data_IF_420726496568
#
_entry.id   IF_420726496568
#
_cell.length_a   1.000
_cell.length_b   1.000
_cell.length_c   1.000
_cell.angle_alpha   90.00
_cell.angle_beta   90.00
_cell.angle_gamma   90.00
#
_symmetry.space_group_name_H-M   'P 1'
#
loop_
_entity.id
_entity.type
_entity.pdbx_description
1 polymer ?
#
# COMPACT_ATOMS: atom_id res chain seq x y z
N UNK A 1 26.80 -113.92 3.16
CA UNK A 1 27.71 -113.23 3.17
C UNK A 1 27.07 -111.54 2.80
N UNK A 2 26.97 -110.88 3.93
CA UNK A 2 26.69 -109.35 3.51
C UNK A 2 27.52 -108.56 2.43
N UNK A 3 26.70 -107.90 1.62
CA UNK A 3 27.45 -107.28 1.11
C UNK A 3 26.47 -105.35 1.00
N UNK A 4 27.41 -104.82 1.29
CA UNK A 4 27.06 -102.95 1.44
C UNK A 4 26.62 -102.06 0.26
N UNK A 5 25.78 -101.59 0.74
CA UNK A 5 25.57 -100.62 -1.04
C UNK A 5 26.46 -99.03 -0.93
N UNK A 6 27.27 -99.13 -1.87
CA UNK A 6 27.90 -97.85 -1.88
C UNK A 6 27.11 -96.85 -1.93
N UNK A 7 27.31 -95.88 -1.20
CA UNK A 7 26.83 -94.40 -1.33
C UNK A 7 27.44 -93.54 -2.96
N UNK A 8 26.53 -93.25 -3.83
CA UNK A 8 27.50 -92.62 -4.82
C UNK A 8 26.56 -91.02 -4.55
N UNK A 9 27.01 -89.69 -4.47
CA UNK A 9 26.43 -88.52 -4.46
C UNK A 9 25.70 -88.27 -5.87
N UNK A 10 24.80 -87.87 -5.62
CA UNK A 10 23.97 -86.92 -6.77
C UNK A 10 24.05 -85.77 -7.26
N UNK A 11 25.09 -85.52 -7.69
CA UNK A 11 25.71 -83.58 -7.75
C UNK A 11 24.72 -83.13 -8.43
N UNK A 12 24.00 -82.21 -7.36
CA UNK A 12 22.89 -81.83 -8.02
C UNK A 12 23.46 -80.42 -9.08
N UNK A 13 22.89 -80.58 -10.75
CA UNK A 13 23.22 -79.36 -11.21
C UNK A 13 22.78 -78.17 -10.90
N UNK A 14 22.70 -77.38 -9.90
CA UNK A 14 21.87 -76.12 -10.01
C UNK A 14 21.86 -75.39 -11.12
N UNK A 15 20.45 -75.39 -11.67
CA UNK A 15 20.68 -75.12 -13.20
C UNK A 15 20.39 -73.52 -12.97
N UNK A 16 21.69 -72.97 -13.08
CA UNK A 16 21.89 -71.51 -13.37
C UNK A 16 20.91 -70.13 -13.85
N UNK A 17 20.70 -71.27 -14.84
CA UNK A 17 19.55 -70.42 -15.32
C UNK A 17 18.17 -69.83 -14.78
N UNK A 18 17.61 -71.32 -13.79
CA UNK A 18 16.65 -71.12 -13.22
C UNK A 18 16.65 -70.14 -11.87
N UNK A 19 18.10 -69.76 -11.19
CA UNK A 19 18.72 -68.67 -10.47
C UNK A 19 18.72 -67.29 -11.12
N UNK A 20 18.91 -67.07 -12.06
CA UNK A 20 19.09 -66.20 -12.77
C UNK A 20 17.57 -65.71 -13.36
N UNK A 21 16.62 -66.15 -13.54
CA UNK A 21 15.36 -65.69 -13.65
C UNK A 21 14.58 -65.43 -12.32
N UNK A 22 15.12 -66.09 -11.64
CA UNK A 22 14.35 -66.02 -9.59
C UNK A 22 15.06 -64.68 -9.37
N UNK A 23 16.49 -64.18 -9.51
CA UNK A 23 17.04 -62.76 -9.43
C UNK A 23 16.96 -62.04 -9.92
N UNK A 24 16.21 -62.05 -11.54
CA UNK A 24 15.86 -61.24 -12.44
C UNK A 24 14.24 -60.44 -11.71
N UNK A 25 13.10 -61.70 -11.50
CA UNK A 25 12.23 -61.29 -10.99
C UNK A 25 11.90 -60.61 -9.39
N UNK A 26 13.29 -61.02 -8.72
CA UNK A 26 13.60 -60.62 -7.32
C UNK A 26 14.02 -58.68 -7.69
N UNK A 27 14.39 -58.57 -8.63
CA UNK A 27 15.17 -57.10 -9.51
C UNK A 27 14.11 -56.21 -9.70
N UNK A 28 13.07 -57.11 -10.32
CA UNK A 28 12.05 -56.19 -10.76
C UNK A 28 11.17 -55.91 -9.69
N UNK A 29 10.85 -56.72 -8.47
CA UNK A 29 9.78 -56.67 -7.74
C UNK A 29 10.78 -55.40 -6.56
N UNK A 30 11.99 -55.64 -6.61
CA UNK A 30 12.17 -54.57 -5.91
C UNK A 30 12.87 -52.97 -6.59
N UNK A 31 13.09 -53.23 -7.66
CA UNK A 31 12.43 -52.03 -8.50
C UNK A 31 11.15 -51.10 -8.52
N UNK A 32 9.96 -51.81 -8.69
CA UNK A 32 8.96 -51.90 -8.69
C UNK A 32 8.26 -51.48 -7.64
N UNK A 33 9.02 -52.19 -6.29
CA UNK A 33 8.47 -51.57 -4.77
C UNK A 33 9.36 -50.36 -4.70
N UNK A 34 10.56 -50.21 -4.91
CA UNK A 34 11.35 -48.77 -4.85
C UNK A 34 10.33 -47.79 -5.52
N UNK A 35 9.77 -47.73 -6.64
CA UNK A 35 9.28 -46.96 -7.43
C UNK A 35 7.97 -46.41 -7.23
N UNK A 36 7.51 -47.77 -6.43
CA UNK A 36 5.96 -47.61 -5.80
C UNK A 36 6.12 -46.57 -3.83
N UNK A 37 7.17 -46.65 -3.69
CA UNK A 37 8.03 -46.21 -2.60
C UNK A 37 8.17 -44.76 -2.82
N UNK A 38 9.02 -44.51 -4.12
CA UNK A 38 9.07 -43.22 -4.44
C UNK A 38 7.81 -42.18 -5.10
N UNK A 39 6.91 -43.17 -5.59
CA UNK A 39 5.79 -42.56 -6.00
C UNK A 39 4.84 -42.01 -4.67
N UNK A 40 4.80 -43.18 -3.64
CA UNK A 40 4.47 -42.63 -1.87
C UNK A 40 5.14 -40.82 -1.64
N UNK A 41 6.78 -41.16 -1.96
CA UNK A 41 7.60 -40.29 -1.14
C UNK A 41 7.62 -39.05 -1.78
N UNK A 42 6.76 -38.64 -2.87
CA UNK A 42 6.94 -37.45 -3.75
C UNK A 42 6.29 -36.62 -2.83
N UNK A 43 7.50 -35.94 -2.13
CA UNK A 43 7.46 -34.97 -0.79
C UNK A 43 5.95 -34.55 -1.22
N UNK A 44 4.90 -34.22 -0.28
CA UNK A 44 4.01 -33.37 -0.01
C UNK A 44 4.69 -32.00 0.11
N UNK A 45 5.15 -31.66 -0.96
CA UNK A 45 5.25 -30.27 -1.10
C UNK A 45 4.40 -29.46 -0.12
N UNK A 46 4.92 -28.24 1.06
CA UNK A 46 4.14 -27.45 1.91
C UNK A 46 3.64 -26.29 0.70
N UNK A 47 2.41 -26.68 0.36
CA UNK A 47 1.46 -26.00 -0.87
C UNK A 47 1.28 -25.11 0.06
N UNK A 48 1.14 -23.72 -0.89
CA UNK A 48 0.14 -22.49 -0.21
C UNK A 48 -0.80 -22.92 0.17
N UNK A 49 -1.14 -22.71 1.69
CA UNK A 49 -2.17 -22.88 2.48
C UNK A 49 -3.06 -21.79 2.99
N UNK A 50 -4.20 -21.87 2.69
CA UNK A 50 -5.13 -20.50 3.10
C UNK A 50 -5.91 -20.61 4.48
N UNK A 51 -5.69 -19.73 5.24
CA UNK A 51 -6.25 -19.53 7.04
C UNK A 51 -5.41 -20.59 7.96
N UNK A 52 -4.44 -20.97 7.51
CA UNK A 52 -3.70 -22.16 8.14
C UNK A 52 -3.92 -23.70 7.91
N UNK A 53 -5.04 -23.76 6.69
CA UNK A 53 -5.52 -24.72 6.27
C UNK A 53 -4.40 -25.79 5.94
N UNK A 54 -4.34 -26.99 5.40
CA UNK A 54 -3.39 -27.57 4.07
C UNK A 54 -4.27 -28.04 3.02
N UNK A 55 -3.47 -27.79 2.05
CA UNK A 55 -3.50 -27.08 0.31
C UNK A 55 -4.67 -28.09 -0.02
N UNK A 56 -5.09 -29.31 0.29
CA UNK A 56 -6.08 -29.92 0.01
C UNK A 56 -7.45 -29.40 0.35
N UNK A 57 -7.35 -29.06 1.86
CA UNK A 57 -8.47 -28.29 2.30
C UNK A 57 -9.22 -26.72 1.73
N UNK A 58 -7.89 -26.21 1.69
CA UNK A 58 -8.00 -25.07 0.98
C UNK A 58 -8.39 -24.97 -0.80
N UNK A 59 -8.23 -25.97 -1.42
CA UNK A 59 -8.41 -26.71 -2.66
C UNK A 59 -10.53 -26.48 -2.06
N UNK A 60 -10.82 -27.58 -1.34
CA UNK A 60 -12.02 -27.60 -0.98
C UNK A 60 -13.11 -26.47 -0.63
N UNK A 61 -12.07 -25.30 -0.24
CA UNK A 61 -12.94 -23.95 0.13
C UNK A 61 -13.06 -23.14 -1.73
N UNK A 62 -12.33 -23.39 -2.45
CA UNK A 62 -12.41 -23.16 -3.44
C UNK A 62 -12.94 -24.22 -5.12
N UNK A 63 -13.62 -25.19 -4.40
CA UNK A 63 -14.20 -26.34 -5.44
C UNK A 63 -15.30 -25.71 -6.13
N UNK A 64 -15.70 -24.89 -5.57
CA UNK A 64 -16.97 -24.00 -6.25
C UNK A 64 -16.84 -22.77 -7.11
N UNK A 65 -16.02 -22.89 -7.18
CA UNK A 65 -15.24 -21.14 -7.96
C UNK A 65 -16.32 -20.96 -8.97
N UNK A 66 -16.58 -19.67 -8.95
CA UNK A 66 -17.69 -19.00 -10.39
C UNK A 66 -16.60 -19.36 -11.56
N UNK A 67 -17.08 -20.35 -12.41
CA UNK A 67 -16.24 -20.85 -14.15
C UNK A 67 -17.07 -20.12 -15.10
N UNK A 68 -18.78 -19.36 -15.11
CA UNK A 68 -19.48 -18.46 -15.59
C UNK A 68 -18.90 -17.51 -16.12
N UNK A 69 -18.22 -17.65 -17.39
CA UNK A 69 -17.28 -16.23 -17.98
C UNK A 69 -18.28 -14.86 -17.85
N UNK A 70 -19.96 -15.22 -17.77
CA UNK A 70 -20.54 -14.07 -17.85
C UNK A 70 -20.94 -13.64 -16.58
N UNK A 71 -20.03 -14.26 -15.21
CA UNK A 71 -19.91 -13.85 -13.83
C UNK A 71 -18.56 -13.50 -13.37
N UNK A 72 -17.68 -13.42 -14.50
CA UNK A 72 -16.37 -12.78 -14.46
C UNK A 72 -16.19 -11.48 -14.75
N UNK A 73 -14.92 -10.95 -14.40
CA UNK A 73 -14.94 -9.37 -14.92
C UNK A 73 -13.19 -9.41 -15.12
N UNK A 74 -12.83 -8.56 -15.79
CA UNK A 74 -11.16 -8.42 -15.67
C UNK A 74 -10.72 -7.16 -15.36
N UNK A 75 -9.54 -7.23 -14.30
CA UNK A 75 -8.93 -6.36 -13.75
C UNK A 75 -7.72 -5.91 -14.83
N UNK A 76 -8.25 -4.86 -14.84
CA UNK A 76 -6.64 -4.35 -16.24
C UNK A 76 -5.61 -3.69 -15.46
N UNK A 77 -5.99 -3.15 -14.72
CA UNK A 77 -4.92 -2.36 -13.64
C UNK A 77 -4.86 -2.16 -12.06
N UNK A 78 -4.53 -1.67 -11.04
CA UNK A 78 -4.63 -1.54 -9.87
C UNK A 78 -3.49 -0.91 -9.36
N UNK A 79 -4.04 0.05 -8.30
CA UNK A 79 -2.83 1.22 -7.46
C UNK A 79 -2.86 1.42 -5.94
N UNK A 80 -2.35 2.11 -5.64
CA UNK A 80 -2.46 1.97 -4.16
C UNK A 80 -2.20 3.94 -4.10
N UNK A 81 -2.93 4.48 -2.96
CA UNK A 81 -3.28 6.34 -2.53
C UNK A 81 -3.23 6.15 -1.03
N UNK A 82 -1.81 6.61 -0.79
CA UNK A 82 -1.62 6.53 1.00
C UNK A 82 -2.10 4.52 1.49
N UNK A 83 -3.35 4.66 1.98
CA UNK A 83 -3.54 3.43 2.19
C UNK A 83 -5.06 2.94 1.76
N UNK A 84 -5.13 3.58 0.52
CA UNK A 84 -6.35 2.45 -0.36
C UNK A 84 -5.74 2.26 -1.13
N UNK A 85 -6.57 0.70 -1.65
CA UNK A 85 -6.42 0.12 -3.10
C UNK A 85 -7.65 0.56 -3.71
N UNK A 86 -6.75 0.75 -5.03
CA UNK A 86 -7.83 1.27 -6.17
C UNK A 86 -7.64 0.00 -7.15
N UNK A 87 -8.53 -0.05 -7.44
CA UNK A 87 -9.18 -1.51 -8.82
C UNK A 87 -9.71 -1.19 -10.07
N UNK A 88 -8.95 -1.25 -11.01
CA UNK A 88 -9.25 -0.35 -12.48
C UNK A 88 -9.86 -1.98 -13.44
N UNK A 89 -10.64 -1.46 -14.40
CA UNK A 89 -11.32 -2.54 -15.71
C UNK A 89 -9.95 -2.99 -16.33
N UNK A 90 -9.69 -1.48 -16.88
CA UNK A 90 -8.85 -1.15 -17.84
C UNK A 90 -7.87 -0.90 -17.17
N UNK A 91 -6.88 -0.15 -17.97
CA UNK A 91 -5.21 0.55 -17.50
C UNK A 91 -5.90 1.77 -16.89
N UNK A 92 -5.01 2.32 -16.04
CA UNK A 92 -5.39 3.73 -15.20
C UNK A 92 -5.51 4.79 -16.32
N UNK A 93 -6.46 5.41 -16.51
CA UNK A 93 -6.14 6.74 -16.98
C UNK A 93 -7.13 7.61 -16.26
N UNK A 94 -5.81 9.03 -16.05
CA UNK A 94 -6.59 9.96 -14.57
C UNK A 94 -7.62 10.61 -15.56
N UNK A 95 -8.16 10.97 -16.97
CA UNK A 95 -8.95 11.71 -17.37
C UNK A 95 -10.28 10.83 -17.90
N UNK A 96 -9.88 9.42 -17.62
CA UNK A 96 -10.84 8.68 -18.57
C UNK A 96 -11.74 8.62 -17.31
N UNK A 97 -12.90 7.90 -17.63
CA UNK A 97 -13.99 6.82 -16.60
C UNK A 97 -13.80 5.34 -16.95
N UNK A 98 -13.39 4.97 -16.06
CA UNK A 98 -13.31 3.51 -15.39
C UNK A 98 -14.49 2.42 -15.16
N UNK A 99 -15.38 1.40 -15.95
CA UNK A 99 -15.74 0.87 -15.74
C UNK A 99 -16.54 0.71 -14.15
N UNK A 100 -15.42 0.11 -13.07
CA UNK A 100 -15.32 0.17 -11.42
C UNK A 100 -16.21 1.31 -10.78
N UNK A 101 -15.52 2.57 -11.46
CA UNK A 101 -16.08 3.63 -10.77
C UNK A 101 -17.87 4.00 -10.30
N UNK A 102 -18.44 4.14 -9.58
CA UNK A 102 -19.67 3.70 -8.45
C UNK A 102 -20.17 3.01 -8.62
N UNK A 103 -19.14 1.71 -8.75
CA UNK A 103 -19.94 0.05 -8.71
C UNK A 103 -19.31 -0.28 -7.08
N UNK A 104 -19.91 -1.01 -6.32
CA UNK A 104 -19.90 -1.65 -5.30
C UNK A 104 -18.35 -3.36 -5.38
N UNK A 105 -17.50 -2.81 -4.71
CA UNK A 105 -16.62 -4.10 -4.57
C UNK A 105 -17.09 -4.81 -3.09
N UNK A 106 -16.82 -6.30 -3.22
CA UNK A 106 -17.68 -7.02 -2.03
C UNK A 106 -15.75 -7.63 -1.97
N UNK A 107 -15.22 -8.03 -0.90
CA UNK A 107 -14.04 -8.54 -0.08
C UNK A 107 -14.54 -9.70 0.34
N UNK A 108 -14.66 -10.87 -0.15
CA UNK A 108 -15.39 -12.04 0.80
C UNK A 108 -14.34 -12.45 1.94
N UNK A 109 -13.77 -12.39 3.21
CA UNK A 109 -12.72 -13.64 3.74
C UNK A 109 -12.93 -14.52 3.53
N UNK A 110 -12.29 -15.35 3.22
CA UNK A 110 -12.96 -17.14 3.49
C UNK A 110 -12.24 -17.71 4.40
N UNK A 111 -11.31 -17.07 5.43
CA UNK A 111 -11.43 -17.21 6.87
C UNK A 111 -12.13 -17.16 7.81
N UNK A 112 -13.10 -15.52 8.10
CA UNK A 112 -14.15 -15.50 8.82
C UNK A 112 -15.43 -16.05 8.22
N UNK A 113 -15.70 -15.40 6.75
CA UNK A 113 -16.76 -15.85 5.97
C UNK A 113 -17.71 -14.69 6.31
N UNK A 114 -17.00 -13.56 6.35
CA UNK A 114 -17.47 -12.24 6.68
C UNK A 114 -17.10 -11.20 5.15
N UNK A 115 -18.19 -10.52 4.74
CA UNK A 115 -17.58 -9.65 3.38
C UNK A 115 -18.00 -8.13 3.92
N UNK A 116 -16.69 -7.57 3.52
CA UNK A 116 -16.74 -6.15 3.27
C UNK A 116 -17.10 -5.42 2.41
N UNK A 117 -17.51 -4.66 2.47
CA UNK A 117 -18.65 -3.74 1.31
C UNK A 117 -17.94 -2.27 1.16
N UNK A 118 -17.41 -2.21 -0.43
CA UNK A 118 -17.03 -0.31 -0.36
C UNK A 118 -17.55 -0.27 -1.84
N UNK A 119 -17.90 0.98 -1.72
CA UNK A 119 -18.29 1.76 -2.96
C UNK A 119 -17.09 2.48 -3.88
N UNK A 120 -16.73 1.95 -4.88
CA UNK A 120 -15.68 2.29 -5.60
C UNK A 120 -15.65 3.57 -6.12
N UNK A 121 -15.44 5.19 -5.12
CA UNK A 121 -15.51 6.22 -5.43
C UNK A 121 -14.54 6.42 -6.80
N UNK A 122 -14.79 8.03 -7.31
CA UNK A 122 -13.58 8.39 -8.16
C UNK A 122 -12.65 8.64 -7.08
N UNK A 123 -12.98 9.14 -6.68
CA UNK A 123 -11.19 9.60 -5.77
C UNK A 123 -10.34 8.46 -5.30
N UNK A 124 -9.17 9.03 -5.61
CA UNK A 124 -7.61 8.45 -5.17
C UNK A 124 -8.08 7.31 -3.57
N UNK A 125 -8.61 8.16 -2.88
CA UNK A 125 -8.31 7.77 -1.46
C UNK A 125 -10.31 7.09 -1.10
N UNK A 126 -11.19 6.87 -2.19
CA UNK A 126 -12.19 6.62 -2.51
C UNK A 126 -12.71 5.19 -2.59
N UNK A 127 -11.52 4.21 -2.24
CA UNK A 127 -12.10 2.83 -3.15
C UNK A 127 -12.01 1.97 -1.58
N UNK A 128 -10.71 0.89 -1.53
CA UNK A 128 -11.05 0.05 -0.14
C UNK A 128 -9.81 0.77 0.65
N UNK A 129 -10.54 0.96 1.63
CA UNK A 129 -9.37 1.77 2.91
C UNK A 129 -8.77 0.18 3.29
N UNK A 130 -7.74 -0.15 3.26
CA UNK A 130 -6.86 -1.03 3.39
C UNK A 130 -6.54 -1.52 5.10
N UNK A 131 -6.78 -0.53 5.90
CA UNK A 131 -6.41 -0.10 7.77
C UNK A 131 -7.69 -0.78 7.80
N UNK A 132 -8.89 -1.44 7.36
CA UNK A 132 -10.33 -1.69 7.33
C UNK A 132 -10.42 -3.42 7.57
N UNK A 133 -9.39 -3.68 6.71
CA UNK A 133 -9.48 -5.26 6.56
C UNK A 133 -8.61 -5.80 7.60
N UNK A 134 -9.76 -6.86 8.05
CA UNK A 134 -8.74 -7.95 8.94
C UNK A 134 -7.94 -8.92 8.68
N UNK A 135 -7.44 -9.86 9.40
CA UNK A 135 -6.61 -10.61 8.54
C UNK A 135 -7.48 -11.87 7.92
N UNK A 136 -6.95 -12.29 7.15
CA UNK A 136 -7.97 -13.54 6.28
C UNK A 136 -7.25 -13.22 4.66
N UNK A 137 -7.72 -14.19 3.99
CA UNK A 137 -7.63 -14.30 2.59
C UNK A 137 -9.00 -13.58 1.83
N UNK A 138 -9.15 -13.37 1.07
CA UNK A 138 -10.51 -12.76 0.58
C UNK A 138 -10.35 -12.80 -1.03
N UNK A 139 -11.47 -13.27 -1.93
CA UNK A 139 -12.06 -12.61 -2.73
C UNK A 139 -12.63 -11.96 -3.26
N UNK A 140 -12.47 -11.10 -4.44
CA UNK A 140 -13.15 -10.03 -4.86
C UNK A 140 -13.93 -10.00 -6.03
N UNK A 141 -14.95 -9.67 -5.27
CA UNK A 141 -16.00 -9.29 -6.37
C UNK A 141 -16.91 -8.29 -6.76
N UNK A 142 -17.53 -7.80 -7.88
CA UNK A 142 -17.79 -6.25 -8.51
C UNK A 142 -19.10 -6.78 -8.55
N UNK A 143 -20.10 -6.05 -7.50
CA UNK A 143 -21.63 -5.61 -8.33
C UNK A 143 -21.72 -5.30 -9.34
N UNK A 144 -22.40 -5.90 -10.15
CA UNK A 144 -22.32 -5.42 -11.86
C UNK A 144 -24.22 -6.10 -12.01
N UNK A 145 -24.76 -5.09 -12.41
CA UNK A 145 -26.29 -5.79 -12.79
C UNK A 145 -26.82 -6.64 -11.68
N UNK A 146 -26.69 -6.27 -10.76
CA UNK A 146 -27.37 -6.75 -9.37
C UNK A 146 -26.48 -8.21 -9.20
N UNK A 147 -25.62 -8.48 -9.96
CA UNK A 147 -24.71 -9.85 -9.40
C UNK A 147 -23.41 -9.60 -9.34
N UNK A 148 -22.91 -10.64 -8.53
CA UNK A 148 -21.63 -10.61 -8.00
C UNK A 148 -20.77 -11.17 -9.13
N UNK A 149 -19.71 -10.22 -9.72
CA UNK A 149 -19.10 -10.55 -10.69
C UNK A 149 -17.86 -10.83 -9.87
N UNK A 150 -17.06 -12.44 -10.13
CA UNK A 150 -15.55 -12.42 -9.59
C UNK A 150 -14.18 -11.84 -10.63
N UNK A 151 -13.52 -11.31 -10.08
CA UNK A 151 -12.59 -10.88 -10.47
C UNK A 151 -11.33 -11.77 -11.07
N UNK A 152 -10.93 -11.50 -12.19
CA UNK A 152 -9.80 -12.33 -12.82
C UNK A 152 -8.72 -11.40 -13.31
N UNK A 153 -7.35 -11.85 -13.60
CA UNK A 153 -6.63 -11.09 -14.18
C UNK A 153 -6.45 -11.95 -15.69
N UNK A 154 -6.13 -11.16 -16.71
CA UNK A 154 -5.14 -11.54 -17.62
C UNK A 154 -3.90 -12.06 -17.60
N UNK A 155 -3.42 -11.57 -16.49
CA UNK A 155 -1.82 -12.24 -16.46
C UNK A 155 -1.54 -12.68 -15.28
N UNK A 156 -0.60 -13.69 -14.73
CA UNK A 156 0.13 -13.86 -13.42
C UNK A 156 0.40 -12.38 -12.29
N UNK A 157 -0.23 -11.84 -11.68
CA UNK A 157 -0.25 -10.92 -10.61
C UNK A 157 0.41 -11.26 -9.25
N UNK A 158 1.50 -10.90 -8.77
CA UNK A 158 1.54 -10.87 -7.50
C UNK A 158 2.38 -9.46 -7.18
N UNK A 159 1.85 -8.45 -6.14
CA UNK A 159 2.47 -7.69 -5.74
C UNK A 159 2.15 -7.29 -3.60
N UNK A 160 2.99 -6.40 -3.07
CA UNK A 160 3.10 -6.51 -1.58
C UNK A 160 2.88 -5.04 -1.33
N UNK A 161 2.01 -4.32 -0.29
CA UNK A 161 1.77 -3.26 0.44
C UNK A 161 1.77 -3.38 1.67
N UNK A 162 2.26 -2.58 2.57
CA UNK A 162 2.40 -2.37 3.56
C UNK A 162 1.52 -1.06 4.14
N UNK A 163 0.50 -1.50 5.33
CA UNK A 163 -0.05 -0.05 5.47
C UNK A 163 0.81 0.50 6.89
N UNK A 164 0.57 1.83 7.35
CA UNK A 164 0.81 2.14 8.27
C UNK A 164 0.80 1.62 9.78
N UNK A 165 2.15 1.65 10.39
CA UNK A 165 2.29 1.24 11.78
C UNK A 165 1.09 1.37 12.91
N UNK A 166 0.68 0.15 13.12
CA UNK A 166 -0.79 0.31 14.72
C UNK A 166 -0.12 -0.91 15.69
N UNK A 167 0.32 -0.28 16.57
CA UNK A 167 0.24 -1.11 18.05
C UNK A 167 1.96 -1.86 17.23
N UNK A 168 2.67 -1.08 16.92
CA UNK A 168 4.09 -1.51 16.50
C UNK A 168 3.79 -2.59 15.44
N UNK A 169 2.78 -2.99 14.75
CA UNK A 169 2.95 -3.68 13.64
C UNK A 169 2.51 -3.51 12.39
N UNK A 170 2.35 -3.89 11.21
CA UNK A 170 1.48 -3.45 9.82
C UNK A 170 0.76 -4.74 9.41
N UNK A 171 0.17 -4.10 8.72
CA UNK A 171 -1.20 -5.34 7.88
C UNK A 171 0.06 -5.49 6.43
N UNK A 172 0.35 -6.46 6.21
CA UNK A 172 0.70 -6.49 4.66
C UNK A 172 -0.05 -7.12 3.63
N UNK A 173 -0.38 -6.05 2.62
CA UNK A 173 -1.70 -6.95 1.74
C UNK A 173 -0.61 -7.41 0.64
N UNK A 174 -1.28 -8.54 0.32
CA UNK A 174 -0.45 -9.40 -1.07
C UNK A 174 -2.04 -9.20 -2.14
N UNK A 175 -1.80 -8.82 -3.48
CA UNK A 175 -2.90 -8.68 -4.27
C UNK A 175 -2.49 -9.99 -5.36
N UNK A 176 -3.17 -10.83 -5.36
CA UNK A 176 -2.40 -12.12 -5.87
C UNK A 176 -3.61 -12.74 -7.37
N UNK A 177 -2.90 -12.61 -8.21
CA UNK A 177 -3.72 -13.54 -9.45
C UNK A 177 -2.97 -14.62 -9.97
N UNK A 178 -2.98 -15.73 -10.10
CA UNK A 178 -2.26 -16.98 -10.04
C UNK A 178 -3.30 -18.21 -10.39
N UNK A 179 -3.22 -18.70 -11.94
CA UNK A 179 -4.35 -19.84 -11.49
C UNK A 179 -3.44 -21.18 -10.82
N UNK A 180 -2.15 -20.84 -10.79
CA UNK A 180 -1.44 -22.04 -9.89
C UNK A 180 -1.48 -21.71 -8.95
N UNK A 181 -1.82 -21.25 -7.80
CA UNK A 181 -1.82 -20.77 -6.30
C UNK A 181 -1.76 -21.69 -5.63
N UNK A 182 -2.59 -22.79 -5.98
CA UNK A 182 -2.97 -23.90 -4.63
C UNK A 182 -2.44 -25.13 -5.38
N UNK A 183 -1.98 -25.07 -6.69
CA UNK A 183 -0.95 -26.07 -7.24
C UNK A 183 0.19 -26.70 -6.74
N UNK A 184 -0.12 -27.77 -6.85
CA UNK A 184 1.45 -28.66 -6.97
C UNK A 184 2.05 -28.52 -7.94
N UNK A 185 3.66 -28.94 -7.85
CA UNK A 185 4.34 -28.52 -8.77
C UNK A 185 3.81 -29.44 -10.04
N UNK A 186 3.66 -30.77 -10.30
CA UNK A 186 3.43 -32.28 -11.09
C UNK A 186 2.10 -31.54 -11.08
N UNK A 187 0.83 -31.00 -11.12
CA UNK A 187 -0.27 -31.17 -11.19
C UNK A 187 -1.04 -30.21 -12.50
N UNK A 188 -1.92 -30.39 -13.09
CA UNK A 188 -2.56 -29.27 -14.09
C UNK A 188 -3.11 -28.17 -13.04
N UNK A 189 -3.85 -26.80 -13.50
CA UNK A 189 -4.08 -25.87 -12.94
C UNK A 189 -5.08 -26.11 -12.21
N UNK A 190 -5.43 -26.23 -10.54
CA UNK A 190 -6.73 -26.43 -10.03
C UNK A 190 -7.68 -24.94 -10.08
N UNK A 191 -6.91 -23.73 -10.73
CA UNK A 191 -8.04 -22.92 -10.76
C UNK A 191 -7.91 -22.46 -12.39
N UNK A 192 -8.89 -22.22 -12.98
CA UNK A 192 -9.38 -22.37 -14.24
C UNK A 192 -8.48 -20.95 -15.03
N UNK A 193 -8.59 -20.03 -13.89
CA UNK A 193 -8.23 -18.48 -14.80
C UNK A 193 -7.33 -18.25 -13.36
N UNK A 194 -6.97 -16.77 -13.22
CA UNK A 194 -5.98 -15.95 -12.28
C UNK A 194 -7.17 -15.18 -11.82
N UNK A 195 -8.05 -16.07 -11.17
CA UNK A 195 -8.58 -15.45 -10.32
C UNK A 195 -7.97 -14.22 -8.82
N UNK A 196 -8.72 -13.16 -8.79
CA UNK A 196 -7.80 -12.03 -7.84
C UNK A 196 -7.65 -12.37 -6.92
N UNK A 197 -7.38 -12.30 -5.83
CA UNK A 197 -7.42 -12.52 -4.36
C UNK A 197 -6.57 -11.23 -3.64
N UNK A 198 -6.87 -11.00 -2.47
CA UNK A 198 -6.13 -10.27 -1.76
C UNK A 198 -6.12 -11.03 0.07
N UNK A 199 -4.40 -10.77 0.26
CA UNK A 199 -4.19 -11.48 1.14
C UNK A 199 -3.77 -10.31 2.53
N UNK A 200 -4.37 -10.63 3.75
CA UNK A 200 -3.98 -9.94 4.70
C UNK A 200 -3.53 -10.44 5.73
N UNK A 201 -2.18 -10.39 6.06
CA UNK A 201 -1.59 -10.52 7.02
C UNK A 201 -0.87 -9.46 8.32
N UNK A 202 -0.48 -9.76 9.66
CA UNK A 202 -0.27 -9.28 10.14
C UNK A 202 1.55 -9.13 10.47
N UNK A 203 2.08 -8.23 10.08
CA UNK A 203 3.45 -8.42 10.09
C UNK A 203 4.23 -7.11 10.37
N UNK A 204 5.54 -6.55 11.59
CA UNK A 204 6.52 -5.14 11.12
C UNK A 204 6.74 -5.35 9.43
N UNK A 205 6.69 -3.87 8.93
CA UNK A 205 7.10 -3.80 7.23
C UNK A 205 8.99 -3.76 7.73
N UNK A 206 9.42 -3.62 6.22
CA UNK A 206 10.94 -3.24 6.10
C UNK A 206 11.33 -2.16 7.47
N UNK A 207 12.39 -2.16 7.53
CA UNK A 207 13.47 -1.41 8.80
C UNK A 207 13.49 -0.01 8.34
N UNK A 208 13.67 -0.07 6.48
CA UNK A 208 14.19 1.65 5.91
C UNK A 208 12.90 1.89 5.53
N UNK A 209 11.79 1.57 5.42
CA UNK A 209 10.40 1.99 5.33
C UNK A 209 9.82 3.33 6.42
N UNK A 210 9.08 3.66 5.84
CA UNK A 210 8.19 4.48 6.86
C UNK A 210 6.87 4.87 6.60
N UNK A 211 6.26 5.58 7.66
CA UNK A 211 4.41 5.29 7.30
C UNK A 211 4.70 7.66 6.83
N UNK A 212 5.32 8.11 7.64
CA UNK A 212 5.08 9.69 7.37
C UNK A 212 6.11 10.07 6.77
N UNK A 213 6.32 10.93 5.62
CA UNK A 213 7.50 11.46 5.30
C UNK A 213 7.03 13.09 5.75
N UNK A 214 7.54 14.29 6.70
CA UNK A 214 7.09 15.25 6.60
C UNK A 214 8.38 16.47 5.99
N UNK A 215 8.04 16.98 5.47
CA UNK A 215 8.36 18.26 4.31
C UNK A 215 8.53 19.16 5.21
N UNK A 216 9.84 19.89 5.50
CA UNK A 216 9.54 21.31 6.04
C UNK A 216 9.76 22.15 4.51
N UNK A 217 8.99 22.73 3.97
CA UNK A 217 8.69 23.88 2.98
C UNK A 217 9.86 24.96 3.30
N UNK A 218 10.67 25.63 1.99
CA UNK A 218 11.48 26.33 1.63
C UNK A 218 13.01 25.98 1.93
N UNK A 219 14.18 26.29 1.83
CA UNK A 219 15.40 25.55 1.27
C UNK A 219 15.06 24.68 0.13
N UNK A 220 15.35 25.18 -0.75
CA UNK A 220 15.44 24.74 -2.27
C UNK A 220 16.00 25.44 -3.28
N UNK A 221 15.99 25.04 -4.31
CA UNK A 221 16.55 25.61 -5.45
C UNK A 221 16.02 25.47 -6.70
N UNK A 222 14.88 25.15 -6.45
CA UNK A 222 13.89 24.58 -8.02
C UNK A 222 13.59 26.00 -8.97
N UNK A 223 14.10 27.28 -8.32
CA UNK A 223 13.96 28.17 -8.99
C UNK A 223 15.40 28.99 -9.18
N UNK A 224 16.44 28.16 -9.38
CA UNK A 224 17.80 28.85 -9.87
C UNK A 224 18.23 29.46 -8.33
N UNK A 225 17.24 29.79 -7.39
CA UNK A 225 18.52 30.52 -6.43
C UNK A 225 17.20 29.92 -4.98
N UNK A 226 18.62 30.27 -4.00
CA UNK A 226 18.06 29.24 -2.89
C UNK A 226 16.98 30.35 -2.32
N UNK A 227 15.63 29.80 -1.93
CA UNK A 227 14.25 30.06 -1.86
C UNK A 227 14.06 30.05 0.01
N UNK A 228 14.19 31.10 0.85
CA UNK A 228 13.62 30.68 2.48
C UNK A 228 12.42 31.25 2.86
N UNK A 229 11.82 30.64 1.85
CA UNK A 229 10.50 31.09 2.16
C UNK A 229 10.39 32.76 1.87
N UNK A 230 8.69 33.01 2.77
CA UNK A 230 8.23 34.16 3.19
C UNK A 230 8.98 34.62 5.11
N UNK A 231 8.95 35.84 5.38
CA UNK A 231 9.31 36.35 6.13
C UNK A 231 8.41 37.62 6.68
N UNK A 232 8.51 37.53 7.97
CA UNK A 232 7.30 38.85 8.75
C UNK A 232 7.42 38.52 10.43
N UNK A 233 7.24 39.56 10.87
CA UNK A 233 7.54 39.85 12.57
C UNK A 233 8.45 38.81 13.16
N UNK A 234 9.68 39.03 12.47
CA UNK A 234 11.00 38.50 12.92
C UNK A 234 10.97 37.36 12.64
N UNK A 235 10.08 36.67 12.21
CA UNK A 235 10.30 35.07 11.62
C UNK A 235 10.47 35.07 10.54
N UNK A 236 11.17 33.67 9.84
CA UNK A 236 11.73 33.43 8.74
C UNK A 236 11.07 31.61 8.29
N UNK A 237 10.09 31.78 7.27
CA UNK A 237 9.64 30.63 7.15
C UNK A 237 10.29 29.27 7.12
N UNK A 238 11.67 28.83 6.18
CA UNK A 238 11.98 27.69 6.37
C UNK A 238 12.34 27.17 7.85
N UNK A 239 13.01 28.46 8.94
CA UNK A 239 13.08 28.11 10.30
C UNK A 239 12.25 27.47 10.76
N UNK A 240 11.07 28.18 11.03
CA UNK A 240 9.70 27.98 11.72
C UNK A 240 9.18 26.56 11.02
N UNK A 241 9.32 26.42 9.72
CA UNK A 241 8.73 24.62 9.16
C UNK A 241 9.69 24.16 9.87
N UNK A 242 10.91 23.84 9.71
CA UNK A 242 11.61 22.95 10.15
C UNK A 242 11.35 22.61 11.71
N UNK A 243 11.28 23.66 12.37
CA UNK A 243 11.36 24.02 13.94
C UNK A 243 9.72 23.34 14.25
N UNK A 244 8.24 23.14 13.46
CA UNK A 244 7.29 22.58 13.42
C UNK A 244 7.46 21.48 13.34
N UNK A 245 8.38 20.90 11.99
CA UNK A 245 8.24 19.52 11.45
C UNK A 245 8.81 18.72 12.28
N UNK A 246 10.07 19.24 13.63
CA UNK A 246 10.80 18.49 14.43
C UNK A 246 9.85 17.91 15.36
N UNK A 247 8.97 19.12 15.68
CA UNK A 247 7.80 18.23 17.10
C UNK A 247 6.93 17.79 16.56
N UNK A 248 6.41 17.89 15.06
CA UNK A 248 5.49 17.02 14.97
C UNK A 248 5.60 15.39 14.48
N UNK A 249 7.18 15.10 13.92
CA UNK A 249 7.93 14.22 13.91
C UNK A 249 7.87 13.63 15.18
N UNK A 250 8.37 14.05 16.66
CA UNK A 250 7.82 13.57 17.80
C UNK A 250 6.99 13.16 18.74
N UNK A 251 5.95 14.03 17.95
CA UNK A 251 4.69 13.88 18.35
C UNK A 251 3.90 12.63 17.64
N UNK A 252 4.47 12.20 16.37
CA UNK A 252 3.85 10.96 15.60
C UNK A 252 4.48 9.58 15.94
N UNK A 253 5.70 10.20 16.14
CA UNK A 253 6.52 9.15 16.87
C UNK A 253 6.04 8.26 18.14
N UNK A 254 5.66 9.09 19.00
CA UNK A 254 5.00 9.02 20.07
C UNK A 254 3.81 7.91 20.17
N UNK A 255 3.03 8.23 19.02
CA UNK A 255 2.00 6.86 18.31
C UNK A 255 2.70 6.06 17.71
N UNK A 256 3.81 5.53 17.51
CA UNK A 256 4.33 4.57 17.06
C UNK A 256 4.60 4.50 15.68
N UNK A 257 4.32 5.66 15.30
CA UNK A 257 4.39 5.77 13.58
C UNK A 257 6.07 5.83 13.38
N UNK A 258 6.58 5.43 12.16
CA UNK A 258 7.73 5.43 11.85
C UNK A 258 7.72 6.79 10.83
N UNK A 259 8.73 7.94 10.82
CA UNK A 259 8.69 9.47 10.54
C UNK A 259 9.93 9.59 10.08
N UNK A 260 9.75 10.75 9.11
CA UNK A 260 11.18 10.97 8.57
C UNK A 260 10.75 12.47 7.96
N UNK A 261 12.04 13.58 7.74
CA UNK A 261 11.97 14.60 7.80
C UNK A 261 12.73 14.48 5.89
N UNK A 262 12.72 15.49 5.49
CA UNK A 262 13.11 14.90 3.73
C UNK A 262 14.48 16.33 3.61
N UNK A 263 14.75 17.19 4.69
CA UNK A 263 16.11 17.68 5.00
C UNK A 263 16.19 18.26 6.50
N UNK A 264 17.35 18.89 6.51
CA UNK A 264 17.64 19.30 7.63
C UNK A 264 17.56 20.84 7.65
N UNK A 265 17.86 21.25 9.01
CA UNK A 265 17.72 23.17 8.95
C UNK A 265 17.93 23.85 7.72
N UNK A 266 19.49 23.87 7.79
CA UNK A 266 20.13 24.46 6.77
C UNK A 266 20.39 23.61 5.37
N UNK A 267 20.20 22.25 5.14
CA UNK A 267 20.32 21.83 4.07
C UNK A 267 19.24 22.34 3.16
N UNK A 268 20.07 22.87 1.87
CA UNK A 268 19.42 23.09 0.61
C UNK A 268 18.71 21.17 -0.37
N UNK A 269 17.77 21.20 -0.30
CA UNK A 269 17.40 20.30 -1.12
C UNK A 269 15.83 20.60 -2.48
N UNK A 270 16.08 20.16 -2.82
CA UNK A 270 15.25 20.16 -4.54
C UNK A 270 14.58 19.52 -4.15
N UNK A 271 13.32 20.29 -4.43
CA UNK A 271 11.95 19.07 -4.51
C UNK A 271 11.75 18.16 -5.52
N UNK A 272 12.86 18.17 -6.55
CA UNK A 272 12.73 17.37 -7.54
C UNK A 272 14.01 16.55 -8.06
N UNK A 273 13.92 15.68 -8.73
CA UNK A 273 15.15 14.69 -8.68
C UNK A 273 15.57 13.82 -7.67
N UNK A 274 16.45 13.11 -8.91
CA UNK A 274 17.95 11.89 -7.56
C UNK A 274 18.33 12.93 -6.49
N UNK A 275 17.96 12.56 -4.89
CA UNK A 275 17.96 13.08 -3.73
C UNK A 275 17.32 14.62 -3.76
N UNK A 276 16.33 14.28 -4.16
CA UNK A 276 15.37 15.19 -3.49
C UNK A 276 14.40 15.05 -2.97
N UNK A 277 13.55 15.92 -2.19
CA UNK A 277 12.69 15.68 -1.20
C UNK A 277 11.74 14.90 -1.50
N UNK A 278 10.73 14.49 -2.61
CA UNK A 278 10.40 13.43 -3.32
C UNK A 278 11.15 12.04 -3.50
N UNK A 279 12.06 12.10 -3.77
CA UNK A 279 12.68 11.19 -4.44
C UNK A 279 13.31 10.52 -3.12
N UNK A 280 13.92 11.28 -1.83
CA UNK A 280 13.89 10.83 -0.30
C UNK A 280 12.50 9.81 -0.14
N UNK A 281 11.28 10.13 -0.53
CA UNK A 281 10.49 9.80 0.50
C UNK A 281 9.73 8.83 -0.40
N UNK A 282 10.15 8.70 -2.14
CA UNK A 282 9.49 7.11 -2.64
C UNK A 282 10.71 5.93 -2.48
N UNK A 283 11.86 6.72 -2.29
CA UNK A 283 12.89 5.39 -1.64
C UNK A 283 12.36 4.71 -0.66
N UNK A 284 12.06 5.27 0.37
CA UNK A 284 11.56 4.93 1.76
C UNK A 284 10.34 4.77 1.62
N UNK A 285 9.50 4.44 0.67
CA UNK A 285 7.93 3.82 0.59
C UNK A 285 7.12 4.29 1.44
N UNK A 286 7.25 5.76 1.61
CA UNK A 286 6.60 6.32 2.78
C UNK A 286 5.38 6.11 2.06
N UNK A 287 3.87 6.16 3.30
CA UNK A 287 2.31 5.97 2.51
C UNK A 287 1.22 7.90 2.73
N UNK A 288 2.42 8.60 3.66
CA UNK A 288 1.75 9.94 3.72
C UNK A 288 2.91 11.10 3.26
N UNK A 289 2.77 12.05 2.94
CA UNK A 289 3.72 13.13 2.51
C UNK A 289 2.68 14.26 3.11
N UNK A 290 3.55 14.81 4.44
CA UNK A 290 2.66 16.35 5.09
C UNK A 290 3.87 17.13 4.51
N UNK A 291 3.53 17.91 3.88
CA UNK A 291 4.45 19.22 3.61
C UNK A 291 4.18 20.59 4.19
N UNK A 292 5.16 21.34 4.75
CA UNK A 292 4.97 22.20 5.97
C UNK A 292 4.98 23.46 5.24
N UNK A 293 4.19 24.59 5.31
CA UNK A 293 4.54 26.18 4.71
C UNK A 293 3.86 27.03 5.95
N UNK A 294 4.13 28.15 5.13
CA UNK A 294 3.94 29.36 6.01
C UNK A 294 3.64 29.84 5.06
N UNK A 295 2.52 31.19 4.98
CA UNK A 295 1.75 32.27 4.29
C UNK A 295 2.55 33.72 4.39
N UNK A 296 2.72 34.70 3.55
CA UNK A 296 2.14 36.06 4.14
C UNK A 296 1.14 37.09 3.31
N UNK A 297 1.41 38.39 3.41
CA UNK A 297 0.29 38.93 2.58
C UNK A 297 0.69 40.18 2.69
N UNK A 298 0.68 40.88 1.82
CA UNK A 298 0.42 42.74 2.02
C UNK A 298 -0.87 43.20 2.60
N UNK A 299 -1.79 42.25 2.75
CA UNK A 299 -2.78 42.34 3.81
C UNK A 299 -2.48 42.52 5.25
N UNK A 300 -1.74 42.72 6.26
CA UNK A 300 -1.76 41.85 7.63
C UNK A 300 -2.82 41.59 8.42
N UNK A 301 -3.86 41.74 7.82
CA UNK A 301 -4.32 41.63 8.86
C UNK A 301 -5.71 40.19 8.10
N UNK A 302 -5.43 39.44 6.87
CA UNK A 302 -5.02 37.85 6.54
C UNK A 302 -4.66 37.28 7.80
N UNK A 303 -4.89 35.85 8.03
CA UNK A 303 -4.43 35.21 8.96
C UNK A 303 -5.15 34.10 9.06
N UNK A 304 -4.77 33.16 9.69
CA UNK A 304 -5.38 31.53 9.65
C UNK A 304 -4.94 30.43 9.18
N UNK A 305 -4.70 29.45 9.53
CA UNK A 305 -4.56 28.00 8.50
C UNK A 305 -5.41 27.51 7.37
N UNK A 306 -4.92 26.88 6.48
CA UNK A 306 -5.33 26.53 5.46
C UNK A 306 -4.34 25.09 5.60
N UNK A 307 -5.19 24.21 4.77
CA UNK A 307 -5.09 22.79 4.42
C UNK A 307 -5.34 22.50 2.79
N UNK A 308 -4.23 22.18 1.72
CA UNK A 308 -4.29 21.96 0.65
C UNK A 308 -4.02 20.38 0.38
N UNK A 309 -5.05 19.78 -0.12
CA UNK A 309 -5.26 18.57 -0.83
C UNK A 309 -5.43 18.44 -2.14
N UNK A 310 -5.17 16.84 -2.78
CA UNK A 310 -5.46 16.53 -4.16
C UNK A 310 -6.91 16.71 -4.29
N UNK A 311 -7.02 17.63 -6.11
CA UNK A 311 -8.35 17.47 -6.33
C UNK A 311 -9.12 16.28 -6.69
N UNK A 312 -8.09 15.03 -6.58
CA UNK A 312 -8.57 14.36 -7.19
C UNK A 312 -8.63 13.14 -5.49
N UNK A 313 -8.38 13.78 -4.83
CA UNK A 313 -8.91 12.85 -3.62
C UNK A 313 -10.17 13.98 -2.28
N UNK A 314 -10.31 13.25 -1.26
CA UNK A 314 -11.65 13.36 -0.72
C UNK A 314 -10.59 14.31 0.05
N UNK A 315 -12.02 15.26 0.77
CA UNK A 315 -11.42 16.28 1.73
C UNK A 315 -11.44 15.81 2.96
N UNK A 316 -11.42 14.43 3.50
CA UNK A 316 -11.83 13.61 4.74
C UNK A 316 -10.76 14.08 5.54
N UNK A 317 -9.35 13.70 5.19
CA UNK A 317 -8.00 14.06 6.11
C UNK A 317 -7.70 15.67 6.28
N UNK A 318 -7.66 16.34 5.14
CA UNK A 318 -7.63 17.65 5.54
C UNK A 318 -8.80 17.99 6.54
N UNK A 319 -10.21 18.20 6.22
CA UNK A 319 -10.54 18.70 6.84
C UNK A 319 -10.47 18.10 8.33
N UNK A 320 -10.16 16.89 8.60
CA UNK A 320 -10.21 16.39 10.52
C UNK A 320 -8.95 16.79 10.77
N UNK A 321 -7.87 17.05 9.99
CA UNK A 321 -6.40 17.53 10.50
C UNK A 321 -6.57 18.82 10.83
N UNK A 322 -7.29 20.06 9.87
CA UNK A 322 -8.07 21.79 10.17
C UNK A 322 -8.36 21.52 11.10
N UNK A 323 -9.49 20.93 11.91
CA UNK A 323 -10.56 20.59 12.57
C UNK A 323 -9.92 20.65 13.85
N UNK A 324 -8.91 19.84 13.85
CA UNK A 324 -8.47 19.05 14.84
C UNK A 324 -7.11 20.48 15.74
N UNK A 325 -6.63 21.06 14.72
CA UNK A 325 -5.79 22.56 14.87
C UNK A 325 -6.46 23.80 15.59
N UNK A 326 -7.48 23.90 14.95
CA UNK A 326 -8.54 25.37 15.26
C UNK A 326 -9.06 24.96 16.32
N UNK A 327 -10.00 23.55 16.78
CA UNK A 327 -10.24 23.13 17.94
C UNK A 327 -9.46 23.48 19.08
N UNK A 328 -8.22 22.72 19.06
CA UNK A 328 -7.22 22.77 20.32
C UNK A 328 -6.11 23.79 20.29
N UNK A 329 -6.13 24.85 19.49
CA UNK A 329 -5.51 26.04 19.39
C UNK A 329 -5.80 27.45 19.29
N UNK A 330 -5.18 28.43 19.40
CA UNK A 330 -5.43 29.79 19.03
C UNK A 330 -5.46 29.98 17.21
N UNK A 331 -5.10 29.33 16.47
CA UNK A 331 -5.16 29.00 14.99
C UNK A 331 -6.46 28.80 14.70
N UNK A 332 -6.24 29.79 13.91
CA UNK A 332 -8.55 29.98 12.98
C UNK A 332 -7.95 29.94 11.85
N UNK A 333 -9.16 29.31 11.30
CA UNK A 333 -9.48 29.15 9.64
C UNK A 333 -8.96 30.11 8.72
N UNK A 334 -7.95 30.00 7.57
CA UNK A 334 -7.71 30.85 7.15
C UNK A 334 -9.04 31.47 6.28
N UNK A 335 -9.98 30.36 6.09
CA UNK A 335 -11.24 30.98 5.03
C UNK A 335 -12.40 31.05 5.54
N UNK A 336 -13.30 31.11 6.33
CA UNK A 336 -14.78 30.43 6.89
C UNK A 336 -15.59 30.10 5.70
N UNK A 337 -15.86 28.66 6.04
CA UNK A 337 -17.00 28.13 5.06
C UNK A 337 -18.12 27.74 5.77
N UNK A 338 -18.91 26.85 4.87
CA UNK A 338 -20.29 26.03 5.75
C UNK A 338 -19.82 25.01 5.19
N UNK A 339 -19.24 23.74 6.40
CA UNK A 339 -19.18 22.70 7.18
C UNK A 339 -17.86 22.05 6.42
N UNK A 340 -17.27 21.09 5.76
CA UNK A 340 -16.35 20.38 5.93
C UNK A 340 -15.10 21.70 4.84
N UNK A 341 -15.49 22.48 4.30
CA UNK A 341 -14.77 23.09 3.39
C UNK A 341 -13.93 24.59 4.07
N UNK A 342 -14.34 24.66 5.38
CA UNK A 342 -14.09 25.82 5.84
C UNK A 342 -11.97 25.57 5.99
N UNK A 343 -11.27 26.68 5.72
CA UNK A 343 -9.58 26.47 5.20
C UNK A 343 -9.26 25.37 4.65
N UNK A 344 -9.97 24.66 3.69
CA UNK A 344 -9.39 23.83 2.89
C UNK A 344 -9.53 24.32 1.67
N UNK A 345 -8.65 23.63 0.77
CA UNK A 345 -9.01 24.29 -0.93
C UNK A 345 -8.51 22.89 -1.24
N UNK A 346 -8.83 22.48 -2.45
CA UNK A 346 -8.19 21.41 -3.50
C UNK A 346 -6.57 22.34 -4.20
N UNK A 347 -6.10 20.94 -4.88
CA UNK A 347 -4.93 21.92 -5.44
C UNK A 347 -5.18 22.26 -7.04
N UNK A 348 -6.46 22.88 -7.26
CA UNK A 348 -7.06 22.74 -8.53
C UNK A 348 -6.59 23.78 -9.26
N UNK A 349 -6.02 23.72 -10.48
CA UNK A 349 -5.46 24.79 -11.08
C UNK A 349 -6.04 25.25 -12.42
N UNK A 350 -7.60 24.55 -12.84
CA UNK A 350 -8.02 24.64 -13.66
C UNK A 350 -7.14 24.04 -15.06
N UNK A 351 -6.36 23.17 -14.52
CA UNK A 351 -5.67 21.89 -15.97
C UNK A 351 -6.14 20.56 -15.58
N UNK A 352 -5.51 19.29 -16.13
CA UNK A 352 -5.94 17.91 -15.96
C UNK A 352 -5.16 17.30 -14.98
N UNK A 353 -4.56 18.86 -13.42
CA UNK A 353 -3.36 18.17 -12.72
C UNK A 353 -3.75 18.92 -11.69
N UNK A 354 -2.85 18.68 -10.30
CA UNK A 354 -3.02 19.27 -9.12
C UNK A 354 -1.90 20.56 -9.45
N UNK A 355 -2.13 21.64 -9.08
CA UNK A 355 -1.37 23.17 -9.41
C UNK A 355 -0.06 23.05 -8.15
N UNK A 356 -1.16 22.53 -7.19
CA UNK A 356 -0.07 22.62 -5.82
C UNK A 356 1.36 21.29 -6.12
N UNK A 357 2.38 21.68 -6.79
CA UNK A 357 3.67 21.04 -7.41
C UNK A 357 4.00 19.77 -6.33
N UNK A 358 4.09 19.93 -5.07
CA UNK A 358 4.22 18.84 -3.73
C UNK A 358 3.36 17.33 -3.84
N UNK A 359 1.97 18.00 -4.11
CA UNK A 359 0.65 17.33 -3.99
C UNK A 359 0.82 16.18 -5.21
N UNK A 360 0.85 16.93 -6.19
CA UNK A 360 0.89 16.11 -7.47
C UNK A 360 2.06 15.16 -7.70
N UNK A 361 3.20 15.27 -7.03
CA UNK A 361 4.63 14.87 -7.39
C UNK A 361 4.96 14.05 -6.24
N UNK A 362 4.20 13.73 -5.26
CA UNK A 362 4.12 12.75 -4.14
C UNK A 362 3.17 11.60 -4.61
N UNK A 363 2.61 12.20 -5.53
CA UNK A 363 1.13 10.36 -5.72
C UNK A 363 1.30 9.62 -6.75
N UNK A 364 2.49 9.84 -7.04
CA UNK A 364 2.45 8.63 -7.76
C UNK A 364 2.06 8.95 -9.64
N UNK A 365 1.82 7.78 -10.06
CA UNK A 365 0.87 7.63 -11.02
C UNK A 365 -0.52 8.03 -10.87
N UNK A 366 -0.91 7.71 -9.95
CA UNK A 366 -2.63 8.15 -9.70
C UNK A 366 -2.98 9.73 -9.99
N UNK A 367 -2.30 10.47 -9.64
CA UNK A 367 -2.04 11.69 -9.50
C UNK A 367 -1.15 12.87 -10.65
N UNK A 368 -0.20 11.85 -11.37
CA UNK A 368 0.44 12.16 -12.83
C UNK A 368 1.69 12.62 -12.19
N UNK A 369 2.64 12.11 -10.96
CA UNK A 369 3.82 12.50 -10.96
C UNK A 369 4.76 12.47 -12.17
N UNK A 370 5.56 13.45 -12.38
CA UNK A 370 6.88 13.06 -13.55
C UNK A 370 6.33 13.58 -14.66
N UNK A 371 4.70 13.56 -15.00
CA UNK A 371 4.63 14.15 -16.23
C UNK A 371 4.07 15.69 -17.18
N UNK A 372 3.97 16.24 -15.37
CA UNK A 372 3.09 17.72 -15.11
C UNK A 372 3.98 18.93 -16.64
N UNK A 373 5.64 18.79 -16.33
CA UNK A 373 6.19 19.98 -17.10
C UNK A 373 7.63 18.97 -17.34
N UNK A 374 8.42 20.27 -17.98
CA UNK A 374 10.13 19.63 -17.77
C UNK A 374 10.82 19.06 -16.91
N UNK A 375 10.66 20.57 -15.91
CA UNK A 375 10.84 19.90 -14.32
C UNK A 375 10.26 18.90 -13.81
N UNK A 376 8.99 18.34 -13.81
CA UNK A 376 8.88 17.17 -13.49
C UNK A 376 9.24 16.26 -13.83
N UNK A 377 9.65 16.02 -15.03
CA UNK A 377 10.42 14.88 -15.70
C UNK A 377 11.15 14.23 -15.19
N UNK A 378 12.01 15.40 -14.40
CA UNK A 378 13.12 14.78 -13.40
C UNK A 378 12.68 13.94 -12.16
N UNK A 379 11.64 13.66 -11.92
CA UNK A 379 11.14 12.36 -11.11
C UNK A 379 10.59 11.14 -11.93
N UNK A 380 10.22 11.48 -13.47
CA UNK A 380 10.00 10.42 -14.30
C UNK A 380 10.34 9.29 -13.67
N UNK A 381 11.78 9.01 -13.45
CA UNK A 381 12.35 7.19 -13.28
C UNK A 381 11.84 6.81 -11.83
N UNK A 382 11.40 7.53 -11.12
CA UNK A 382 10.86 6.82 -9.62
C UNK A 382 9.43 7.23 -9.57
N UNK A 383 8.68 8.16 -10.12
CA UNK A 383 7.13 8.28 -9.64
C UNK A 383 6.20 8.40 -10.94
N UNK A 384 6.49 8.07 -12.26
CA UNK A 384 5.75 7.76 -13.20
C UNK A 384 4.76 7.11 -13.54
N UNK A 385 5.58 5.91 -13.08
CA UNK A 385 5.06 4.99 -13.23
C UNK A 385 4.84 3.60 -11.54
N UNK A 386 5.07 4.64 -10.96
CA UNK A 386 4.71 4.65 -9.49
C UNK A 386 3.69 3.76 -9.32
N UNK A 387 3.12 2.91 -8.61
CA UNK A 387 2.05 2.40 -8.40
C UNK A 387 0.94 2.39 -7.22
N UNK A 388 2.22 2.84 -6.11
CA UNK A 388 2.24 3.80 -4.68
C UNK A 388 2.36 4.84 -4.46
N UNK A 389 1.08 5.94 -5.00
CA UNK A 389 1.04 7.76 -4.43
C UNK A 389 1.03 7.39 -3.15
N UNK A 390 1.99 8.34 -2.70
CA UNK A 390 1.63 9.23 -1.36
C UNK A 390 0.47 9.86 -1.20
N UNK A 391 -0.19 9.99 -0.01
CA UNK A 391 -1.27 10.70 0.00
C UNK A 391 -0.90 11.79 0.83
N UNK A 392 -1.15 12.72 0.55
CA UNK A 392 -0.25 14.03 0.72
C UNK A 392 -1.26 15.30 0.96
N UNK A 393 -0.82 15.93 2.23
CA UNK A 393 -1.14 17.73 2.59
C UNK A 393 0.04 18.31 2.42
N UNK A 394 -0.90 19.60 2.12
CA UNK A 394 0.31 20.98 2.40
C UNK A 394 -0.66 21.75 3.60
N UNK A 395 0.09 21.69 4.45
CA UNK A 395 -0.20 22.32 5.87
C UNK A 395 0.14 23.76 5.75
N UNK A 396 -0.68 24.64 5.79
CA UNK A 396 -0.41 26.07 5.71
C UNK A 396 -0.73 26.72 6.81
N UNK A 397 0.41 26.54 8.01
CA UNK A 397 -0.10 27.25 9.38
C UNK A 397 -0.44 28.18 9.46
N UNK A 398 -0.12 29.48 9.17
CA UNK A 398 -0.90 30.80 9.16
C UNK A 398 0.40 31.91 8.63
N UNK A 399 -0.08 32.46 9.02
CA UNK A 399 0.27 34.08 7.91
C UNK A 399 1.32 34.52 8.98
N UNK A 400 2.91 34.63 8.50
CA UNK A 400 3.84 35.51 9.03
C UNK A 400 3.68 36.72 9.12
N UNK A 401 2.83 37.58 8.40
CA UNK A 401 2.66 38.97 8.20
C UNK A 401 1.63 39.04 9.07
N UNK A 402 1.14 38.72 10.15
CA UNK A 402 0.01 38.80 11.33
C UNK A 402 0.39 38.58 12.45
N UNK A 403 -0.04 39.63 13.32
CA UNK A 403 0.76 39.65 14.58
C UNK A 403 0.36 38.55 15.46
N UNK A 404 -1.03 38.28 15.67
CA UNK A 404 -1.93 37.03 16.32
C UNK A 404 -1.62 35.77 16.03
N UNK A 405 -1.47 35.85 14.88
CA UNK A 405 -1.29 34.10 14.23
C UNK A 405 -0.03 34.14 14.84
N UNK A 406 0.91 34.86 14.70
CA UNK A 406 2.48 34.68 15.55
C UNK A 406 2.72 34.67 16.92
N UNK A 407 1.78 35.39 17.55
CA UNK A 407 1.91 35.16 18.73
C UNK A 407 1.24 34.00 19.01
N UNK A 408 0.60 33.53 18.77
CA UNK A 408 -0.40 32.32 18.78
C UNK A 408 1.06 31.12 18.61
N UNK A 409 1.39 31.19 17.60
CA UNK A 409 2.82 30.13 17.00
C UNK A 409 3.63 30.15 18.04
N UNK A 410 4.10 31.35 18.38
CA UNK A 410 5.31 31.96 19.78
C UNK A 410 5.00 30.94 20.82
N UNK A 411 3.55 31.18 21.65
CA UNK A 411 3.16 30.37 22.68
C UNK A 411 2.49 29.15 22.71
N UNK A 412 1.97 28.72 21.43
CA UNK A 412 1.27 27.55 21.37
C UNK A 412 2.21 26.41 20.54
N UNK A 413 3.34 26.22 20.30
CA UNK A 413 3.81 25.66 18.99
C UNK A 413 3.71 24.33 19.54
N UNK A 414 3.85 24.01 20.82
CA UNK A 414 4.18 22.40 21.13
C UNK A 414 2.65 21.72 20.76
N UNK A 415 1.26 22.89 21.48
CA UNK A 415 0.20 22.37 21.12
C UNK A 415 -0.11 22.44 19.52
N UNK A 416 0.24 22.93 19.00
CA UNK A 416 0.07 23.18 17.47
C UNK A 416 0.40 21.84 17.02
N UNK A 417 1.61 21.18 17.41
CA UNK A 417 2.08 20.23 16.89
C UNK A 417 1.05 19.20 17.22
N UNK A 418 1.03 19.34 18.45
CA UNK A 418 -0.20 17.77 19.29
C UNK A 418 -0.94 17.61 18.73
N UNK A 419 -1.89 19.28 18.20
CA UNK A 419 -3.06 19.07 17.73
C UNK A 419 -3.43 18.50 16.08
N UNK A 420 -2.19 18.29 15.38
CA UNK A 420 -1.82 18.53 14.13
C UNK A 420 -1.80 16.84 14.03
N UNK A 421 -0.53 16.26 15.34
CA UNK A 421 -0.76 14.65 15.28
C UNK A 421 -1.62 14.29 15.83
N UNK A 422 -2.67 14.54 16.65
CA UNK A 422 -3.71 14.38 16.71
C UNK A 422 -4.83 13.82 15.56
N UNK A 423 -4.77 15.15 14.71
CA UNK A 423 -5.72 15.02 13.39
C UNK A 423 -5.25 14.64 12.58
N UNK A 424 -3.79 13.83 12.33
CA UNK A 424 -3.22 13.04 11.25
C UNK A 424 -3.45 11.97 12.36
N UNK A 425 -3.24 11.63 13.14
CA UNK A 425 -3.73 10.36 13.82
C UNK A 425 -5.13 9.55 13.76
N UNK A 426 -6.18 10.70 14.01
CA UNK A 426 -7.49 10.03 13.40
C UNK A 426 -7.83 9.85 12.13
N UNK A 427 -7.33 10.93 10.74
CA UNK A 427 -7.79 10.78 10.08
C UNK A 427 -7.46 9.53 9.38
N UNK A 428 -5.81 8.65 9.93
CA UNK A 428 -4.89 7.55 9.68
C UNK A 428 -5.48 6.75 10.25
N UNK A 429 -6.64 7.14 11.44
CA UNK A 429 -7.27 6.00 12.62
C UNK A 429 -6.51 4.71 13.39
N UNK A 430 -5.41 5.64 13.39
CA UNK A 430 -4.21 5.31 14.67
C UNK A 430 -4.49 5.33 16.18
N UNK A 431 -4.78 4.02 16.75
CA UNK A 431 -4.89 3.95 17.77
C UNK A 431 -4.72 5.03 18.72
N UNK A 432 -5.00 5.76 19.56
CA UNK A 432 -5.07 7.15 20.40
C UNK A 432 -4.80 6.82 22.24
N UNK A 433 -3.90 5.99 22.53
CA UNK A 433 -4.10 5.24 23.95
C UNK A 433 -5.43 6.26 24.83
N UNK A 434 -6.89 5.84 25.05
CA UNK A 434 -7.40 6.59 25.84
C UNK A 434 -6.88 6.72 27.49
#
# INVERSE_FOLDING_TARGET
MTVEPSYVPRGSKLRWKSFLFIFIACCLIAYGGQWLLNQRQKKQVDTYGVCGLSNQKTRQLFENQIVDEAQLLSLGDYLYYGETLNLYHETYNRNGQDLFAGKTVILRNVCSGLDFVYMMEKNADGQIPLEDLDEGFYQVFIMQDLKEKQLVSHEKLHDSFYTVTRENTNKKIELIADQNLFDNPDEEPFLQKNYVFVQVSTQPQPEDWIDVMIDPGAMHQDNGYTDKGVHGNGLLAYEENYRIAVKLKDQLEKLGLKVELTRDLDEIVNSYGEDGRLDRAYSQHARYYINIEMKSATNVNLRGTDIVYSSFSSNRMASTVLKSIVENTSLTYAREATGSASGTSTGEDGTAYDGQKIIRESGGRILGAGTFSEASRQNQAFAAENRCGMQALTIQYLFLSNSEDVAAWQTELDRIAEATASGLAKAMRIPTGS
#
